data_IF_847151659701
#
_entry.id   IF_847151659701
#
_cell.length_a   1.000
_cell.length_b   1.000
_cell.length_c   1.000
_cell.angle_alpha   90.00
_cell.angle_beta   90.00
_cell.angle_gamma   90.00
#
_symmetry.space_group_name_H-M   'P 1'
#
loop_
_entity.id
_entity.type
_entity.pdbx_description
1 polymer ?
#
# COMPACT_ATOMS: atom_id res chain seq x y z
N UNK A 1 25.94 13.53 46.84
CA UNK A 1 25.99 12.39 45.70
C UNK A 1 24.88 12.68 44.70
N UNK A 2 25.29 12.97 43.65
CA UNK A 2 24.90 13.67 42.02
C UNK A 2 23.95 12.24 41.89
N UNK A 3 22.58 11.85 41.44
CA UNK A 3 21.47 11.34 40.89
C UNK A 3 21.96 10.74 39.70
N UNK A 4 22.03 9.19 39.07
CA UNK A 4 22.47 8.73 37.52
C UNK A 4 21.71 9.37 36.80
N UNK A 5 22.70 10.02 36.22
CA UNK A 5 22.02 10.45 34.71
C UNK A 5 20.68 9.42 33.89
N UNK A 6 19.72 9.40 33.81
CA UNK A 6 19.43 8.20 33.46
C UNK A 6 19.95 8.29 31.82
N UNK A 7 20.39 7.32 31.29
CA UNK A 7 21.06 6.71 30.39
C UNK A 7 19.71 7.12 29.37
N UNK A 8 19.51 7.18 28.46
CA UNK A 8 18.62 7.16 26.82
C UNK A 8 18.42 5.74 26.58
N UNK A 9 17.17 5.52 26.83
CA UNK A 9 16.78 4.32 26.49
C UNK A 9 16.88 4.02 24.92
N UNK A 10 18.16 3.49 24.80
CA UNK A 10 18.03 3.23 23.21
C UNK A 10 16.76 2.52 22.33
N UNK A 11 16.27 1.78 22.92
CA UNK A 11 15.06 1.62 21.80
C UNK A 11 13.81 2.01 22.35
N UNK A 12 13.93 3.24 22.90
CA UNK A 12 12.39 4.44 22.65
C UNK A 12 13.34 5.25 21.23
N UNK A 13 14.42 5.52 21.06
CA UNK A 13 14.38 6.13 20.22
C UNK A 13 14.55 5.63 19.16
N UNK A 14 14.79 4.56 19.24
CA UNK A 14 14.84 3.63 17.68
C UNK A 14 13.50 3.52 17.25
N UNK A 15 12.10 3.56 18.17
CA UNK A 15 10.70 3.66 17.62
C UNK A 15 10.80 5.13 17.35
N UNK A 16 10.73 6.28 17.69
CA UNK A 16 10.70 7.57 17.42
C UNK A 16 11.36 7.73 15.75
N UNK A 17 12.56 7.11 15.36
CA UNK A 17 13.18 7.39 14.20
C UNK A 17 11.92 7.02 12.72
N UNK A 18 11.31 6.09 12.83
CA UNK A 18 10.69 5.58 11.92
C UNK A 18 9.11 6.85 11.63
N UNK A 19 8.57 6.92 12.99
CA UNK A 19 7.84 7.72 13.45
C UNK A 19 8.04 9.65 12.97
N UNK A 20 9.05 9.68 13.12
CA UNK A 20 9.82 11.10 12.98
C UNK A 20 9.68 11.32 11.27
N UNK A 21 9.96 10.44 9.96
CA UNK A 21 10.02 10.64 9.00
C UNK A 21 8.08 10.63 8.35
N UNK A 22 7.69 9.48 9.17
CA UNK A 22 6.29 9.81 8.90
C UNK A 22 5.18 11.01 9.46
N UNK A 23 5.78 11.87 10.12
CA UNK A 23 5.62 13.34 10.57
C UNK A 23 6.20 14.06 9.23
N UNK A 24 7.18 13.92 9.02
CA UNK A 24 8.08 14.26 7.86
C UNK A 24 7.12 14.40 6.83
N UNK A 25 6.81 13.56 6.19
CA UNK A 25 6.05 12.95 5.13
C UNK A 25 4.29 14.13 5.63
N UNK A 26 3.83 13.98 6.18
CA UNK A 26 2.97 14.67 7.02
C UNK A 26 3.10 15.90 6.74
N UNK A 27 4.77 16.90 7.02
CA UNK A 27 4.61 18.09 7.07
C UNK A 27 4.57 18.64 5.74
N UNK A 28 5.09 17.73 4.73
CA UNK A 28 5.10 18.09 3.75
C UNK A 28 4.38 17.99 2.48
N UNK A 29 3.12 16.96 3.05
CA UNK A 29 1.68 16.77 2.45
C UNK A 29 1.03 17.83 2.84
N UNK A 30 0.98 18.77 4.44
CA UNK A 30 0.55 20.00 4.82
C UNK A 30 1.05 21.38 3.84
N UNK A 31 1.99 21.17 3.80
CA UNK A 31 2.85 22.45 3.05
C UNK A 31 2.90 22.50 1.51
N UNK A 32 2.63 21.24 1.16
CA UNK A 32 1.78 21.01 -0.35
C UNK A 32 0.75 22.37 -0.96
N UNK A 33 -0.52 21.71 0.36
CA UNK A 33 -1.37 22.37 0.28
C UNK A 33 -1.46 23.89 0.69
N UNK A 34 -0.64 24.33 1.64
CA UNK A 34 -0.48 25.93 1.81
C UNK A 34 0.40 26.32 0.77
N UNK A 35 1.10 25.66 0.17
CA UNK A 35 2.03 26.27 -1.01
C UNK A 35 0.92 26.25 -2.38
N UNK A 36 0.29 25.45 -2.97
CA UNK A 36 -1.05 25.61 -3.46
C UNK A 36 -1.75 26.34 -3.63
N UNK A 37 -2.30 27.18 -2.20
CA UNK A 37 -3.47 27.97 -2.12
C UNK A 37 -2.91 29.25 -2.46
N UNK A 38 -1.21 29.42 -1.89
CA UNK A 38 -0.82 30.88 -2.36
C UNK A 38 -0.41 30.40 -3.76
N UNK A 39 -1.09 30.11 -4.76
CA UNK A 39 -0.54 29.62 -6.01
C UNK A 39 1.51 29.45 -7.10
N UNK A 40 1.59 29.02 -5.76
CA UNK A 40 3.21 28.25 -5.58
C UNK A 40 2.77 26.63 -5.70
N UNK A 41 2.21 26.27 -7.15
CA UNK A 41 2.10 24.84 -8.12
C UNK A 41 3.02 24.20 -7.93
N UNK A 42 4.45 24.75 -8.41
CA UNK A 42 5.62 24.24 -8.64
C UNK A 42 6.13 23.55 -7.47
N UNK A 43 6.01 24.18 -6.33
CA UNK A 43 6.74 23.88 -4.82
C UNK A 43 5.81 23.00 -4.51
N UNK A 44 4.41 23.21 -4.30
CA UNK A 44 3.32 22.04 -4.06
C UNK A 44 3.46 20.69 -4.67
N UNK A 45 4.18 20.87 -5.96
CA UNK A 45 4.22 19.34 -6.55
C UNK A 45 5.75 18.66 -5.81
N UNK A 46 6.70 19.45 -5.49
CA UNK A 46 7.81 19.17 -4.85
C UNK A 46 7.50 18.78 -3.45
N UNK A 47 6.68 18.87 -2.67
CA UNK A 47 5.98 18.69 -1.06
C UNK A 47 5.62 17.80 -1.39
N UNK A 48 4.78 17.17 -2.76
CA UNK A 48 4.53 16.00 -2.35
C UNK A 48 4.95 14.94 -3.06
N UNK A 49 5.90 14.70 -3.79
CA UNK A 49 7.17 14.15 -4.46
C UNK A 49 8.23 13.59 -2.73
N UNK A 50 8.52 15.11 -1.95
CA UNK A 50 9.09 14.74 -1.12
C UNK A 50 8.68 14.05 0.13
N UNK A 51 7.17 14.30 0.62
CA UNK A 51 6.72 13.29 1.54
C UNK A 51 6.65 11.96 0.65
N UNK A 52 6.70 11.73 -0.83
CA UNK A 52 7.01 9.97 -1.21
C UNK A 52 8.20 9.89 -0.81
N UNK A 53 9.25 10.60 -0.86
CA UNK A 53 10.39 10.43 -0.03
C UNK A 53 10.56 9.71 1.02
N UNK A 54 9.97 10.91 2.08
CA UNK A 54 9.92 10.47 3.37
C UNK A 54 8.87 9.11 3.76
N UNK A 55 8.29 9.12 2.98
CA UNK A 55 7.19 7.51 3.35
C UNK A 55 8.38 6.43 2.81
N UNK A 56 8.78 6.32 1.91
CA UNK A 56 9.75 4.88 1.23
C UNK A 56 11.23 5.10 2.58
N UNK A 57 11.09 6.29 2.91
CA UNK A 57 12.26 5.96 4.09
C UNK A 57 12.10 5.26 5.09
N UNK A 58 10.30 5.96 6.08
CA UNK A 58 10.55 5.34 7.20
C UNK A 58 9.56 3.98 7.16
N UNK A 59 8.81 3.66 5.96
CA UNK A 59 8.69 1.96 5.42
C UNK A 59 10.23 1.26 5.93
N UNK A 60 11.28 1.58 5.04
CA UNK A 60 12.45 0.93 4.63
C UNK A 60 13.46 0.63 6.41
N UNK A 61 13.31 2.19 7.34
CA UNK A 61 13.97 2.35 8.17
C UNK A 61 12.94 1.03 9.17
N UNK A 62 11.90 1.10 9.07
CA UNK A 62 10.54 0.43 10.13
C UNK A 62 11.53 -1.25 9.94
N UNK A 63 11.51 -1.51 8.94
CA UNK A 63 11.57 -2.61 8.01
C UNK A 63 13.20 -3.58 8.53
N UNK A 64 14.29 -2.54 8.77
CA UNK A 64 15.26 -2.64 8.71
C UNK A 64 15.36 -2.97 10.28
N UNK A 65 14.76 -1.85 11.14
CA UNK A 65 14.92 -1.68 12.41
C UNK A 65 14.20 -3.40 13.29
N UNK A 66 13.25 -3.37 12.64
CA UNK A 66 12.40 -4.12 12.85
C UNK A 66 11.67 -3.46 14.28
N UNK A 67 11.04 -2.20 14.01
CA UNK A 67 10.38 -1.02 15.39
C UNK A 67 9.23 -1.33 14.30
N UNK A 68 8.86 -1.74 13.50
CA UNK A 68 7.43 -1.83 13.10
C UNK A 68 6.08 -1.80 14.42
N UNK A 69 5.24 -0.98 14.57
CA UNK A 69 4.23 -1.19 15.53
C UNK A 69 2.94 -0.82 14.80
N UNK A 70 1.66 -1.20 15.54
CA UNK A 70 0.28 -1.34 14.78
C UNK A 70 0.18 0.55 15.00
N UNK A 71 0.44 1.06 16.19
CA UNK A 71 0.68 2.59 15.95
C UNK A 71 1.12 3.02 14.55
N UNK A 72 2.28 3.02 14.38
CA UNK A 72 3.05 3.37 13.24
C UNK A 72 2.57 2.88 11.86
N UNK A 73 1.81 2.06 11.81
CA UNK A 73 1.27 1.66 10.64
C UNK A 73 0.04 2.56 10.32
N UNK A 74 -1.40 2.26 11.08
CA UNK A 74 -2.32 3.40 11.46
C UNK A 74 -1.79 4.94 10.90
N UNK A 75 -1.16 5.34 11.66
CA UNK A 75 -0.36 6.62 11.79
C UNK A 75 0.09 7.15 10.34
N UNK A 76 1.11 6.37 9.64
CA UNK A 76 0.97 6.23 7.81
C UNK A 76 0.43 6.27 7.27
N UNK A 77 -0.52 5.37 7.52
CA UNK A 77 -2.01 5.77 6.46
C UNK A 77 -2.28 6.63 6.61
N UNK A 78 -2.64 7.39 7.78
CA UNK A 78 -3.26 8.38 8.26
C UNK A 78 -2.53 9.81 7.37
N UNK A 79 -1.14 9.54 7.12
CA UNK A 79 -0.47 10.69 6.38
C UNK A 79 -0.02 10.72 5.52
N UNK A 80 -0.20 9.54 4.75
CA UNK A 80 -0.83 9.18 3.52
C UNK A 80 -2.00 9.60 2.75
N UNK A 81 -3.02 9.38 2.83
CA UNK A 81 -4.35 10.39 3.30
C UNK A 81 -4.29 11.72 3.14
N UNK A 82 -3.65 12.47 3.86
CA UNK A 82 -3.39 13.56 3.67
C UNK A 82 -2.55 13.93 2.20
N UNK A 83 -1.35 13.69 2.27
CA UNK A 83 -0.09 13.76 1.47
C UNK A 83 -0.44 13.17 0.09
N UNK A 84 -0.77 12.28 -0.10
CA UNK A 84 -1.35 11.56 -1.68
C UNK A 84 -2.67 11.62 -1.87
N UNK A 85 -3.84 11.71 -0.85
CA UNK A 85 -5.16 12.11 -1.30
C UNK A 85 -5.51 13.65 -1.19
N UNK A 86 -5.29 14.38 -0.31
CA UNK A 86 -5.77 15.42 -0.09
C UNK A 86 -4.96 16.42 -0.74
N UNK A 87 -3.78 16.86 -0.41
CA UNK A 87 -2.99 18.11 -1.31
C UNK A 87 -2.87 17.32 -2.55
N UNK A 88 -2.74 16.25 -3.24
CA UNK A 88 -2.93 16.36 -4.69
C UNK A 88 -3.91 17.10 -5.53
N UNK A 89 -5.12 16.50 -4.90
CA UNK A 89 -6.71 17.18 -4.55
C UNK A 89 -6.65 19.03 -4.68
N UNK A 90 -6.39 19.06 -3.69
CA UNK A 90 -6.04 20.65 -3.61
C UNK A 90 -5.21 21.42 -4.28
N UNK A 91 -3.90 21.00 -5.03
CA UNK A 91 -3.39 20.81 -5.82
C UNK A 91 -4.54 21.44 -7.39
N UNK A 92 -4.52 20.51 -7.71
CA UNK A 92 -5.65 20.19 -9.01
C UNK A 92 -6.87 21.28 -8.83
N UNK A 93 -7.47 21.41 -7.71
CA UNK A 93 -8.76 22.65 -7.22
C UNK A 93 -7.58 23.76 -7.35
N UNK A 94 -6.95 23.97 -6.64
CA UNK A 94 -6.56 25.43 -6.90
C UNK A 94 -5.83 25.74 -8.31
N UNK A 95 -5.09 24.79 -9.22
CA UNK A 95 -4.41 24.72 -10.20
C UNK A 95 -5.55 24.66 -11.03
N UNK A 96 -6.76 24.17 -11.58
CA UNK A 96 -7.28 23.76 -12.93
C UNK A 96 -8.45 24.14 -12.51
N UNK A 97 -9.41 23.52 -11.47
CA UNK A 97 -10.61 22.94 -10.89
C UNK A 97 -11.29 24.51 -10.60
N UNK A 98 -10.87 25.81 -9.91
CA UNK A 98 -11.21 26.69 -9.03
C UNK A 98 -12.43 27.48 -10.53
N UNK A 99 -12.91 27.29 -10.97
CA UNK A 99 -13.95 28.28 -11.63
C UNK A 99 -15.51 28.31 -10.90
N UNK A 100 -15.59 28.15 -9.84
CA UNK A 100 -17.08 27.96 -9.13
C UNK A 100 -17.82 27.51 -9.39
N UNK A 101 -17.68 26.19 -10.01
CA UNK A 101 -19.15 25.57 -9.91
C UNK A 101 -18.81 24.13 -9.03
N UNK A 102 -19.49 22.98 -9.39
CA UNK A 102 -18.96 21.38 -9.00
C UNK A 102 -18.29 20.91 -8.96
N UNK A 103 -16.67 21.47 -9.44
CA UNK A 103 -15.22 20.95 -9.66
C UNK A 103 -15.00 20.50 -8.31
N UNK A 104 -15.27 21.05 -7.09
CA UNK A 104 -14.93 20.26 -5.57
C UNK A 104 -15.36 18.96 -5.62
N UNK A 105 -16.58 18.29 -5.91
CA UNK A 105 -17.26 17.14 -6.03
C UNK A 105 -15.88 15.98 -6.89
N UNK A 106 -15.06 16.17 -8.02
CA UNK A 106 -14.20 15.49 -8.38
C UNK A 106 -13.03 15.50 -7.31
N UNK A 107 -12.30 16.70 -6.53
CA UNK A 107 -11.57 16.28 -5.72
C UNK A 107 -11.98 15.32 -4.38
N UNK A 108 -13.37 15.50 -3.77
CA UNK A 108 -14.08 14.78 -2.85
C UNK A 108 -13.88 13.33 -3.34
N UNK A 109 -14.57 12.67 -4.68
CA UNK A 109 -14.48 11.65 -5.41
C UNK A 109 -13.00 11.31 -4.83
N UNK A 110 -12.30 11.76 -4.89
CA UNK A 110 -10.48 11.36 -5.20
C UNK A 110 -10.36 10.99 -3.76
N UNK A 111 -10.28 11.85 -2.92
CA UNK A 111 -10.24 11.78 -1.44
C UNK A 111 -10.32 10.68 -0.96
N UNK A 112 -12.09 10.30 -0.99
CA UNK A 112 -12.48 9.16 -0.73
C UNK A 112 -12.14 7.88 -0.64
N UNK A 113 -11.56 8.07 -2.56
CA UNK A 113 -11.15 6.71 -2.82
C UNK A 113 -9.71 6.34 -2.61
N UNK A 114 -9.08 7.44 -2.28
CA UNK A 114 -7.82 7.25 -1.90
C UNK A 114 -7.90 6.71 -0.01
N UNK A 115 -8.76 7.10 0.34
CA UNK A 115 -8.87 7.16 2.29
C UNK A 115 -9.44 5.44 1.95
N UNK A 116 -10.44 4.90 1.10
CA UNK A 116 -11.17 3.70 1.16
C UNK A 116 -10.33 2.72 0.19
N UNK A 117 -9.32 3.38 -0.18
CA UNK A 117 -8.24 1.89 -0.77
C UNK A 117 -7.22 1.83 0.52
N UNK A 118 -6.60 2.82 1.26
CA UNK A 118 -5.96 2.87 2.67
C UNK A 118 -6.00 2.17 3.49
N UNK A 119 -7.58 2.31 3.74
CA UNK A 119 -8.47 1.11 4.65
C UNK A 119 -8.41 -0.33 4.43
N UNK A 120 -8.57 -0.42 3.06
CA UNK A 120 -8.70 -1.66 2.21
C UNK A 120 -7.75 -2.16 2.53
N UNK A 121 -6.10 -1.49 2.22
CA UNK A 121 -4.70 -2.08 2.33
C UNK A 121 -4.47 -2.48 4.03
N UNK A 122 -4.96 -1.76 4.89
CA UNK A 122 -4.55 -2.11 5.87
C UNK A 122 -5.32 -3.20 6.26
N UNK A 123 -6.56 -3.66 6.26
CA UNK A 123 -7.35 -4.86 6.29
C UNK A 123 -6.34 -5.75 5.76
N UNK A 124 -6.04 -6.33 4.29
CA UNK A 124 -5.10 -6.97 3.87
C UNK A 124 -4.02 -7.19 4.35
N UNK A 125 -3.24 -6.28 4.56
CA UNK A 125 -2.07 -6.64 5.24
C UNK A 125 -1.85 -7.73 6.47
N UNK A 126 -2.75 -7.67 7.06
CA UNK A 126 -3.46 -8.56 8.29
C UNK A 126 -2.54 -9.54 8.84
N UNK A 127 -1.83 -10.22 7.73
CA UNK A 127 -1.49 -11.65 8.21
C UNK A 127 0.08 -12.24 6.47
N UNK A 128 -0.19 -11.70 5.58
CA UNK A 128 1.25 -11.90 4.85
C UNK A 128 1.78 -10.75 4.06
N UNK A 129 3.01 -11.47 4.07
CA UNK A 129 3.58 -10.56 2.23
C UNK A 129 3.05 -10.44 1.29
N UNK A 130 2.36 -10.21 0.30
CA UNK A 130 1.65 -9.85 -0.86
C UNK A 130 2.68 -9.63 -1.48
N UNK A 131 3.24 -10.27 -3.05
CA UNK A 131 4.09 -9.77 -3.85
C UNK A 131 3.31 -8.90 -5.01
N UNK A 132 2.16 -8.89 -4.84
CA UNK A 132 0.84 -7.89 -5.92
C UNK A 132 -0.20 -6.90 -5.16
N UNK A 133 -0.39 -5.77 -5.84
CA UNK A 133 -1.36 -4.82 -5.05
C UNK A 133 -2.17 -4.83 -5.83
N UNK A 134 -3.48 -4.72 -5.11
CA UNK A 134 -4.83 -4.16 -5.24
C UNK A 134 -5.32 -3.30 -5.64
N UNK A 135 -5.56 -2.50 -6.89
CA UNK A 135 -5.96 -1.01 -7.23
C UNK A 135 -4.22 0.28 -7.46
N UNK A 136 -4.41 0.95 -7.94
CA UNK A 136 -3.24 2.08 -8.11
C UNK A 136 -2.41 2.29 -6.93
N UNK A 137 -1.55 2.24 -6.61
CA UNK A 137 -1.18 2.66 -5.66
C UNK A 137 -1.61 4.50 -5.42
N UNK A 138 -1.98 4.83 -4.31
CA UNK A 138 -2.09 6.14 -3.50
C UNK A 138 -1.20 7.02 -4.01
N UNK A 139 0.41 6.75 -3.47
CA UNK A 139 1.38 7.41 -4.09
C UNK A 139 1.44 7.68 -5.33
N UNK A 140 1.26 6.73 -5.77
CA UNK A 140 1.48 6.83 -7.66
C UNK A 140 0.24 7.93 -8.14
N UNK A 141 -1.14 7.62 -7.96
CA UNK A 141 -2.47 8.53 -8.23
C UNK A 141 -1.81 9.65 -7.61
N UNK A 142 -1.18 10.37 -6.33
CA UNK A 142 -0.93 11.62 -6.13
C UNK A 142 0.34 12.35 -6.49
N UNK A 143 1.27 11.66 -6.86
CA UNK A 143 2.34 12.09 -7.96
C UNK A 143 1.68 12.37 -9.08
N UNK A 144 0.78 11.38 -9.74
CA UNK A 144 0.11 12.06 -11.01
C UNK A 144 -0.55 13.27 -11.19
N UNK A 145 -1.08 13.37 -10.06
CA UNK A 145 -2.05 14.89 -10.35
C UNK A 145 -0.75 15.86 -9.84
N UNK A 146 0.22 15.76 -8.50
CA UNK A 146 0.76 16.51 -8.28
C UNK A 146 2.01 17.12 -9.48
N UNK A 147 2.53 16.42 -10.37
CA UNK A 147 3.62 16.60 -11.02
C UNK A 147 2.95 17.07 -12.80
N UNK A 148 1.39 17.07 -12.74
CA UNK A 148 0.56 17.52 -14.00
C UNK A 148 1.01 19.38 -14.24
N UNK A 149 1.51 20.20 -12.96
CA UNK A 149 1.78 21.21 -13.34
C UNK A 149 3.08 21.52 -13.61
N UNK A 150 3.98 20.85 -13.75
CA UNK A 150 5.11 20.82 -14.17
C UNK A 150 5.60 20.89 -15.60
N UNK A 151 4.71 19.69 -15.95
CA UNK A 151 4.43 19.15 -17.60
C UNK A 151 3.46 20.03 -18.25
N UNK A 152 2.66 20.93 -17.44
CA UNK A 152 2.00 21.76 -18.23
C UNK A 152 2.82 23.21 -18.77
N UNK A 153 4.23 23.01 -18.01
CA UNK A 153 4.89 24.45 -18.48
C UNK A 153 5.94 23.82 -19.76
N UNK A 154 5.74 22.78 -19.64
CA UNK A 154 6.69 22.53 -20.95
C UNK A 154 6.46 22.62 -22.51
N UNK A 155 7.45 22.27 -23.03
CA UNK A 155 6.93 22.75 -24.91
C UNK A 155 6.46 21.72 -25.44
N UNK A 156 6.61 19.78 -24.50
CA UNK A 156 6.00 19.01 -24.83
C UNK A 156 4.45 19.30 -24.70
N UNK A 157 3.77 20.39 -23.45
CA UNK A 157 2.37 20.53 -23.46
C UNK A 157 1.76 21.28 -24.45
N UNK A 158 2.44 21.82 -25.76
CA UNK A 158 1.93 22.06 -27.15
C UNK A 158 1.17 21.52 -28.09
N UNK A 159 2.20 20.11 -27.50
CA UNK A 159 1.41 18.68 -28.70
C UNK A 159 0.31 18.36 -28.60
N UNK A 160 0.06 18.56 -26.71
CA UNK A 160 -1.35 18.10 -26.30
C UNK A 160 -1.98 19.34 -25.93
N UNK A 161 -1.84 20.27 -25.99
CA UNK A 161 -2.42 21.90 -25.31
C UNK A 161 -3.76 22.17 -26.28
N UNK A 162 -4.06 21.66 -27.48
CA UNK A 162 -5.47 21.47 -28.09
C UNK A 162 -6.36 21.23 -27.56
N UNK A 163 -6.20 20.16 -26.20
CA UNK A 163 -7.38 19.20 -25.64
C UNK A 163 -7.88 20.23 -24.82
N UNK A 164 -8.87 20.11 -23.97
CA UNK A 164 -9.67 20.85 -23.45
C UNK A 164 -9.29 20.71 -21.69
N UNK A 165 -8.12 20.69 -21.21
CA UNK A 165 -7.37 20.43 -19.76
C UNK A 165 -8.59 20.84 -18.84
N UNK A 166 -9.66 21.82 -18.64
CA UNK A 166 -10.17 21.69 -17.60
C UNK A 166 -11.35 21.15 -17.54
N UNK A 167 -11.36 19.71 -18.97
CA UNK A 167 -12.48 18.54 -18.92
C UNK A 167 -11.57 17.56 -18.81
N UNK A 168 -10.55 17.10 -19.13
CA UNK A 168 -9.61 16.21 -19.56
C UNK A 168 -9.30 16.14 -17.96
N UNK A 169 -8.87 16.84 -17.13
CA UNK A 169 -8.49 16.60 -15.65
C UNK A 169 -9.06 16.06 -15.13
N UNK A 170 -10.49 16.41 -14.68
CA UNK A 170 -11.41 16.06 -13.88
C UNK A 170 -11.76 14.26 -14.50
N UNK A 171 -11.64 13.85 -15.39
CA UNK A 171 -11.71 12.60 -16.06
C UNK A 171 -10.49 11.95 -16.00
N UNK A 172 -9.65 12.60 -16.01
CA UNK A 172 -8.00 12.04 -15.08
C UNK A 172 -8.48 11.82 -13.74
N UNK A 173 -8.64 12.46 -12.84
CA UNK A 173 -9.08 12.15 -11.50
C UNK A 173 -9.80 11.03 -11.44
N UNK A 174 -10.71 11.56 -11.78
CA UNK A 174 -12.05 10.18 -11.81
C UNK A 174 -11.07 8.51 -11.83
N UNK A 175 -10.80 9.02 -13.22
CA UNK A 175 -10.12 7.12 -13.62
C UNK A 175 -9.44 6.90 -12.69
N UNK A 176 -8.10 7.54 -12.17
CA UNK A 176 -7.50 7.67 -10.95
C UNK A 176 -8.11 7.08 -9.43
N UNK A 177 -9.15 7.45 -9.51
CA UNK A 177 -10.09 7.34 -8.21
C UNK A 177 -10.66 5.86 -8.87
N UNK A 178 -11.39 5.62 -9.59
CA UNK A 178 -11.28 4.29 -9.86
C UNK A 178 -10.34 2.94 -9.74
N UNK A 179 -9.57 3.79 -10.58
CA UNK A 179 -7.96 2.83 -10.37
C UNK A 179 -8.06 1.99 -9.30
N UNK A 180 -7.39 3.21 -8.31
CA UNK A 180 -7.51 3.50 -6.58
C UNK A 180 -8.38 2.19 -6.25
N UNK A 181 -9.54 2.26 -6.15
CA UNK A 181 -10.54 1.30 -5.50
C UNK A 181 -10.82 -0.40 -6.47
N UNK A 182 -10.25 -0.45 -7.73
CA UNK A 182 -10.50 -1.15 -8.27
C UNK A 182 -9.41 -2.78 -8.20
N UNK A 183 -9.71 -4.04 -8.54
CA UNK A 183 -9.00 -5.14 -8.46
C UNK A 183 -7.25 -5.57 -9.24
N UNK A 184 -7.67 -4.35 -10.11
CA UNK A 184 -6.69 -4.05 -10.99
C UNK A 184 -5.13 -4.41 -10.37
N UNK A 185 -4.27 -5.32 -10.86
CA UNK A 185 -2.98 -5.64 -10.55
C UNK A 185 -1.90 -5.30 -10.34
N UNK A 186 -1.57 -4.48 -9.88
CA UNK A 186 0.19 -3.62 -10.42
C UNK A 186 1.00 -4.47 -9.77
N UNK A 187 1.99 -4.23 -10.52
CA UNK A 187 3.53 -4.40 -9.99
C UNK A 187 3.99 -4.34 -9.24
N UNK A 188 4.36 -4.45 -7.84
CA UNK A 188 5.14 -3.55 -6.64
C UNK A 188 6.27 -3.40 -7.23
N UNK A 189 6.78 -2.07 -6.93
CA UNK A 189 8.72 -2.11 -7.87
C UNK A 189 9.00 -3.32 -7.79
N UNK A 190 10.22 -3.33 -8.77
CA UNK A 190 10.75 -4.58 -8.78
C UNK A 190 11.76 -5.03 -8.23
N UNK A 191 11.81 -6.18 -7.34
CA UNK A 191 12.91 -6.86 -7.08
C UNK A 191 13.77 -7.05 -8.26
N UNK A 192 15.02 -6.25 -7.93
CA UNK A 192 16.02 -6.19 -9.04
C UNK A 192 16.16 -7.68 -8.49
N UNK A 193 15.85 -8.58 -9.96
CA UNK A 193 16.18 -9.75 -9.64
C UNK A 193 16.62 -10.32 -11.12
N UNK A 194 18.14 -10.43 -11.81
CA UNK A 194 18.49 -10.71 -13.03
C UNK A 194 18.14 -11.74 -13.38
N UNK A 195 16.97 -12.49 -12.76
CA UNK A 195 16.83 -14.12 -13.13
C UNK A 195 16.11 -14.62 -13.89
N UNK A 196 15.03 -13.70 -14.17
CA UNK A 196 14.15 -14.14 -15.40
C UNK A 196 14.05 -12.98 -16.74
N UNK A 197 13.81 -13.45 -17.19
CA UNK A 197 13.80 -11.87 -18.76
C UNK A 197 13.05 -11.48 -18.59
N UNK A 198 11.58 -11.60 -18.66
CA UNK A 198 10.70 -10.49 -17.92
C UNK A 198 10.94 -9.34 -17.00
N UNK A 199 11.24 -10.22 -16.25
CA UNK A 199 11.72 -9.12 -14.36
C UNK A 199 12.92 -8.37 -14.71
N UNK A 200 13.97 -8.74 -15.86
CA UNK A 200 14.74 -7.80 -16.27
C UNK A 200 14.11 -6.52 -17.17
N UNK A 201 13.34 -6.83 -18.03
CA UNK A 201 13.01 -6.16 -19.15
C UNK A 201 12.11 -4.73 -18.27
N UNK A 202 11.50 -5.26 -17.24
CA UNK A 202 10.57 -4.48 -16.15
C UNK A 202 11.72 -3.44 -15.11
N UNK A 203 12.70 -4.12 -14.91
CA UNK A 203 13.81 -3.13 -14.15
C UNK A 203 14.43 -2.46 -14.46
N UNK A 204 14.69 -2.63 -16.12
CA UNK A 204 15.23 -1.59 -17.06
C UNK A 204 14.20 -0.98 -17.24
N UNK A 205 13.64 -0.80 -17.38
CA UNK A 205 11.88 0.14 -17.81
C UNK A 205 12.12 1.03 -16.58
N UNK A 206 12.07 0.34 -15.07
CA UNK A 206 11.81 1.43 -14.21
C UNK A 206 12.98 1.99 -14.12
N UNK A 207 14.17 1.95 -14.19
CA UNK A 207 15.73 2.27 -13.91
C UNK A 207 15.51 3.74 -14.90
N UNK A 208 15.02 2.86 -16.26
CA UNK A 208 15.29 4.20 -17.11
C UNK A 208 14.14 5.36 -16.75
N UNK A 209 12.68 5.03 -16.39
CA UNK A 209 11.94 5.68 -16.32
C UNK A 209 12.37 7.05 -15.08
N UNK A 210 13.21 6.49 -13.77
CA UNK A 210 13.71 6.76 -12.59
C UNK A 210 15.17 8.41 -13.57
N UNK A 211 15.71 7.63 -14.53
CA UNK A 211 16.61 8.21 -15.38
C UNK A 211 15.88 9.09 -15.56
N UNK A 212 15.27 8.84 -16.71
CA UNK A 212 14.20 10.49 -17.21
C UNK A 212 13.53 11.16 -16.56
N UNK A 213 13.38 10.68 -15.18
CA UNK A 213 12.71 11.99 -14.44
C UNK A 213 13.18 13.25 -13.43
N UNK A 214 14.78 11.82 -13.08
CA UNK A 214 15.76 12.63 -12.43
C UNK A 214 16.13 14.07 -13.62
N UNK A 215 16.60 13.43 -14.73
CA UNK A 215 17.28 14.27 -15.87
C UNK A 215 16.45 15.46 -15.94
N UNK A 216 14.60 15.34 -16.61
CA UNK A 216 14.03 16.43 -16.52
C UNK A 216 12.53 15.87 -16.14
N UNK A 217 12.50 16.37 -14.75
CA UNK A 217 11.38 16.14 -13.99
C UNK A 217 10.38 17.00 -14.49
N UNK A 218 10.18 18.17 -15.63
CA UNK A 218 9.42 18.57 -15.62
C UNK A 218 8.72 17.95 -16.89
N UNK A 219 9.63 17.62 -17.66
CA UNK A 219 9.04 16.93 -18.74
C UNK A 219 8.16 15.32 -18.68
N UNK A 220 9.17 14.65 -17.83
CA UNK A 220 8.78 13.18 -17.89
C UNK A 220 8.10 12.71 -16.37
N UNK A 221 8.16 13.61 -15.64
CA UNK A 221 7.32 12.90 -14.12
C UNK A 221 5.78 12.73 -14.49
N UNK A 222 5.15 13.58 -14.96
CA UNK A 222 3.93 13.52 -15.28
C UNK A 222 3.32 12.22 -16.46
N UNK A 223 4.07 12.34 -17.21
CA UNK A 223 3.93 11.19 -18.56
C UNK A 223 4.27 9.95 -17.82
N UNK A 224 5.64 9.84 -17.16
CA UNK A 224 5.74 8.20 -16.45
C UNK A 224 4.75 7.91 -15.66
N UNK A 225 4.21 8.88 -14.52
CA UNK A 225 3.19 8.47 -13.78
C UNK A 225 2.01 7.62 -14.48
N UNK A 226 1.28 8.50 -15.35
CA UNK A 226 0.65 8.02 -16.23
C UNK A 226 0.15 6.91 -16.89
N UNK A 227 2.00 6.72 -17.46
CA UNK A 227 2.17 5.39 -18.72
C UNK A 227 2.14 4.53 -17.46
N UNK A 228 2.21 4.65 -16.50
CA UNK A 228 2.05 3.27 -14.90
C UNK A 228 1.21 3.35 -14.83
N UNK A 229 0.41 4.26 -14.68
CA UNK A 229 -1.39 3.80 -14.07
C UNK A 229 -1.83 3.41 -15.43
N UNK A 230 -1.66 3.83 -16.87
CA UNK A 230 -2.30 3.14 -18.22
C UNK A 230 -1.54 1.79 -18.06
N UNK A 231 -0.36 1.20 -17.86
CA UNK A 231 0.09 -0.21 -17.84
C UNK A 231 -0.55 -1.37 -17.31
N UNK A 232 -1.68 -0.73 -15.69
CA UNK A 232 -2.22 -1.36 -14.95
C UNK A 232 -3.46 -1.90 -15.51
N UNK A 233 -4.02 -0.78 -16.04
CA UNK A 233 -5.45 -0.97 -16.98
C UNK A 233 -5.08 -2.24 -17.94
N UNK A 234 -3.86 -1.72 -18.61
CA UNK A 234 -3.85 -2.55 -20.28
C UNK A 234 -3.29 -3.66 -19.87
N UNK A 235 -2.78 -3.78 -18.75
CA UNK A 235 -2.24 -5.41 -18.56
C UNK A 235 -3.59 -5.77 -18.00
N UNK A 236 -4.24 -5.20 -17.19
CA UNK A 236 -5.78 -6.12 -16.53
C UNK A 236 -6.92 -6.33 -17.50
N UNK A 237 -6.81 -5.53 -18.89
CA UNK A 237 -7.34 -5.79 -20.03
C UNK A 237 -7.13 -6.57 -20.56
N UNK A 238 -5.98 -7.33 -21.21
CA UNK A 238 -5.36 -8.27 -21.57
C UNK A 238 -5.37 -9.49 -21.36
N UNK A 239 -5.09 -9.47 -19.82
CA UNK A 239 -4.89 -10.73 -18.79
C UNK A 239 -6.00 -10.78 -18.23
N UNK A 240 -7.13 -10.01 -17.91
CA UNK A 240 -8.63 -10.39 -17.49
C UNK A 240 -9.20 -10.79 -18.48
N UNK A 241 -9.33 -10.84 -19.40
CA UNK A 241 -9.54 -11.99 -19.89
C UNK A 241 -9.25 -13.10 -19.75
N UNK A 242 -8.42 -13.43 -19.19
CA UNK A 242 -7.70 -15.02 -18.95
C UNK A 242 -7.40 -15.55 -17.91
N UNK A 243 -8.01 -14.31 -16.72
CA UNK A 243 -7.89 -14.44 -14.89
C UNK A 243 -9.40 -14.30 -14.66
N UNK A 244 -10.02 -15.35 -13.92
CA UNK A 244 -11.20 -15.39 -12.99
C UNK A 244 -11.10 -14.44 -12.39
N UNK A 245 -12.18 -13.60 -12.11
CA UNK A 245 -12.29 -12.47 -10.93
C UNK A 245 -11.61 -13.70 -9.06
N UNK A 246 -10.93 -12.45 -8.55
CA UNK A 246 -10.69 -12.95 -7.23
C UNK A 246 -11.60 -13.23 -6.53
N UNK A 247 -12.49 -14.97 -5.78
CA UNK A 247 -13.49 -14.95 -5.00
C UNK A 247 -13.99 -14.67 -3.85
N UNK A 248 -13.21 -13.35 -3.38
CA UNK A 248 -13.46 -13.08 -2.39
C UNK A 248 -12.71 -11.21 -2.07
N UNK A 249 -14.13 -10.53 -1.94
CA UNK A 249 -13.98 -9.55 -1.94
C UNK A 249 -14.09 -8.75 -0.17
N UNK A 250 -13.27 -8.64 0.36
CA UNK A 250 -13.73 -7.80 1.75
C UNK A 250 -14.49 -6.78 2.11
N UNK A 251 -14.71 -6.49 1.45
CA UNK A 251 -15.97 -5.44 1.52
C UNK A 251 -17.75 -6.18 1.10
N UNK A 252 -17.32 -7.58 0.28
CA UNK A 252 -18.24 -8.24 -0.13
C UNK A 252 -18.36 -9.49 1.42
N UNK A 253 -17.32 -10.04 2.15
CA UNK A 253 -17.58 -11.25 2.52
C UNK A 253 -17.94 -11.40 4.59
N UNK A 254 -18.78 -10.12 4.89
CA UNK A 254 -19.08 -10.30 6.49
C UNK A 254 -20.15 -11.55 6.20
N UNK A 255 -20.17 -12.19 5.48
CA UNK A 255 -21.50 -13.44 5.17
C UNK A 255 -20.56 -14.66 5.91
N UNK A 256 -19.04 -14.58 5.34
CA UNK A 256 -18.75 -15.99 5.31
C UNK A 256 -17.82 -15.97 6.70
N UNK A 257 -17.30 -14.97 7.22
CA UNK A 257 -16.83 -14.74 8.99
C UNK A 257 -18.01 -14.71 9.78
N UNK A 258 -19.11 -14.33 9.77
CA UNK A 258 -20.43 -15.19 10.46
C UNK A 258 -20.74 -16.76 10.43
N UNK A 259 -20.36 -17.32 9.43
CA UNK A 259 -20.75 -18.43 9.14
C UNK A 259 -19.81 -19.31 9.58
N UNK A 260 -17.95 -18.67 9.19
CA UNK A 260 -16.81 -19.56 10.34
C UNK A 260 -16.95 -19.09 11.38
N UNK A 261 -17.64 -18.03 11.89
CA UNK A 261 -17.99 -17.97 13.84
C UNK A 261 -18.84 -18.68 14.54
N UNK A 262 -19.80 -19.03 13.47
CA UNK A 262 -21.09 -19.88 14.33
C UNK A 262 -20.43 -21.36 14.36
N UNK A 263 -19.70 -21.64 12.93
CA UNK A 263 -19.10 -22.84 13.08
C UNK A 263 -18.25 -23.07 14.01
N UNK A 264 -17.46 -22.30 14.34
CA UNK A 264 -16.34 -22.29 15.32
C UNK A 264 -16.91 -22.67 16.86
N UNK A 265 -18.41 -21.79 17.01
CA UNK A 265 -18.65 -22.25 18.43
C UNK A 265 -19.56 -23.47 18.07
N UNK A 266 -20.19 -23.71 17.27
CA UNK A 266 -20.48 -25.60 17.30
C UNK A 266 -20.01 -26.13 17.52
N UNK A 267 -18.59 -25.83 17.08
CA UNK A 267 -17.36 -27.24 17.38
C UNK A 267 -17.08 -27.11 18.80
N UNK A 268 -17.08 -25.94 19.67
CA UNK A 268 -17.00 -25.77 20.82
C UNK A 268 -17.63 -25.58 21.74
N UNK A 269 -19.37 -26.01 21.42
CA UNK A 269 -20.30 -26.61 22.26
C UNK A 269 -20.38 -27.75 22.08
N UNK A 270 -19.64 -28.41 21.28
CA UNK A 270 -20.02 -30.36 20.89
C UNK A 270 -18.77 -30.73 20.95
N UNK A 271 -17.92 -31.01 22.11
CA UNK A 271 -16.41 -31.68 22.24
C UNK A 271 -16.53 -32.66 22.17
N UNK A 272 -17.90 -34.09 22.05
CA UNK A 272 -17.65 -34.99 22.32
C UNK A 272 -18.01 -35.96 20.60
N UNK A 273 -18.45 -35.31 19.55
CA UNK A 273 -18.75 -35.11 18.26
C UNK A 273 -17.14 -35.92 17.75
N UNK A 274 -15.86 -35.26 18.22
CA UNK A 274 -14.35 -35.23 17.99
C UNK A 274 -13.62 -36.83 18.22
N UNK A 275 -14.45 -37.35 19.44
CA UNK A 275 -14.61 -38.57 19.93
C UNK A 275 -14.51 -39.62 19.31
N UNK A 276 -15.77 -39.81 19.09
CA UNK A 276 -16.15 -40.90 18.12
C UNK A 276 -15.80 -40.97 16.70
N UNK A 277 -15.17 -40.31 16.11
CA UNK A 277 -14.37 -40.03 15.00
C UNK A 277 -13.30 -40.38 14.69
N UNK A 278 -12.29 -40.24 15.84
CA UNK A 278 -11.08 -41.01 16.37
C UNK A 278 -11.41 -42.54 16.83
N UNK A 279 -11.67 -42.74 17.25
CA UNK A 279 -12.40 -44.28 17.58
C UNK A 279 -12.77 -45.13 16.62
N UNK A 280 -13.26 -44.60 15.75
CA UNK A 280 -14.19 -45.51 14.50
C UNK A 280 -12.60 -46.13 13.30
N UNK A 281 -11.62 -45.06 13.57
CA UNK A 281 -10.38 -44.86 12.32
C UNK A 281 -9.52 -45.95 13.34
N UNK A 282 -9.29 -45.97 14.53
CA UNK A 282 -8.41 -46.70 14.80
C UNK A 282 -9.27 -48.28 15.01
N UNK A 283 -10.17 -48.56 14.99
CA UNK A 283 -10.88 -50.28 14.92
C UNK A 283 -10.67 -50.95 13.51
N UNK A 284 -9.81 -50.02 12.40
CA UNK A 284 -8.88 -51.43 11.32
C UNK A 284 -7.50 -51.55 10.85
N UNK A 285 -6.91 -51.03 11.93
CA UNK A 285 -5.61 -51.57 11.55
C UNK A 285 -5.19 -52.87 12.62
N UNK A 286 -4.37 -53.74 11.49
CA UNK A 286 -4.01 -55.80 12.32
C UNK A 286 -3.08 -55.28 13.00
N UNK A 287 -3.03 -55.86 14.40
CA UNK A 287 -2.26 -55.86 15.30
C UNK A 287 -1.27 -56.68 14.55
N UNK A 288 -0.01 -55.73 14.28
CA UNK A 288 1.35 -56.40 14.18
C UNK A 288 2.31 -56.26 15.34
N UNK A 289 3.02 -57.44 15.82
CA UNK A 289 3.75 -57.81 17.21
C UNK A 289 4.53 -56.13 17.26
N UNK A 290 4.46 -55.91 18.59
CA UNK A 290 5.36 -55.15 19.38
C UNK A 290 5.61 -55.93 20.27
N UNK A 291 7.08 -55.76 20.61
CA UNK A 291 7.88 -56.24 21.37
C UNK A 291 7.99 -55.39 23.27
N UNK A 292 7.85 -55.89 23.75
CA UNK A 292 7.11 -55.40 25.43
C UNK A 292 8.50 -54.36 25.94
N UNK A 293 8.36 -53.13 26.18
CA UNK A 293 9.29 -52.28 26.84
C UNK A 293 9.45 -53.36 28.24
N UNK A 294 11.42 -53.42 28.19
CA UNK A 294 12.23 -53.38 29.35
C UNK A 294 11.60 -52.49 30.50
N UNK A 295 11.77 -53.20 31.76
CA UNK A 295 11.53 -52.75 32.77
C UNK A 295 12.72 -52.65 33.50
N UNK A 296 13.22 -51.93 33.83
CA UNK A 296 14.69 -51.95 35.07
C UNK A 296 13.94 -51.64 36.68
N UNK A 297 13.88 -52.84 37.19
CA UNK A 297 13.74 -52.37 38.58
C UNK A 297 14.96 -51.70 40.01
N UNK A 298 14.24 -51.22 41.23
CA UNK A 298 14.82 -50.31 41.49
C UNK A 298 16.09 -50.83 41.86
N UNK A 299 17.65 -50.11 41.58
CA UNK A 299 18.22 -50.49 42.36
C UNK A 299 18.81 -49.57 43.86
N UNK A 300 18.81 -50.25 45.03
CA UNK A 300 19.23 -50.05 46.18
C UNK A 300 20.32 -49.30 46.23
N UNK A 301 20.25 -48.30 46.99
CA UNK A 301 21.39 -47.99 48.08
C UNK A 301 22.82 -48.32 47.98
N UNK A 302 23.53 -47.72 48.35
CA UNK A 302 24.86 -47.10 48.81
C UNK A 302 25.95 -46.11 48.25
N UNK A 303 26.34 -44.96 49.20
CA UNK A 303 27.53 -44.44 49.91
C UNK A 303 27.64 -43.09 49.04
#
# INVERSE_FOLDING_TARGET
>A
MRPPIPRPDMRRAVVLLPNGFTLGNLFFGVFAIVSASRGDFEWAGWFVVLGGVMDTLDGRVARMTRTASPFGVELDSLVDAVTFGVAPAFIMYFAVLNHGGWEWLFCFIYIACAVMRLARFNIEQGGRAKTQFHGLPSPAAGMTLATYWWFSQTSLFNVVSGWPWHTVLPAVMLVLSFLMISHVLYPAPPNISLKKPGTIVLSVAFIAAIVLVVFDHRRYAFPVMVAYAAYGLLKTFFLGLVDRLPSADPLLDDDDDEEAMSRSVELAEHPHRRRRRRRRHDRGAPLGDQPLPFNPGPDEDRE
#
